data_IF_387265074803
#
_entry.id   IF_387265074803
#
_cell.length_a   1.000
_cell.length_b   1.000
_cell.length_c   1.000
_cell.angle_alpha   90.00
_cell.angle_beta   90.00
_cell.angle_gamma   90.00
#
_symmetry.space_group_name_H-M   'P 1'
#
loop_
_entity.id
_entity.type
_entity.pdbx_description
1 polymer ?
#
# COMPACT_ATOMS: atom_id res chain seq x y z
N UNK A 1 14.66 -5.86 -26.71
CA UNK A 1 13.56 -5.53 -25.89
C UNK A 1 15.18 -4.90 -24.45
N UNK A 2 14.67 -4.20 -24.12
CA UNK A 2 15.20 -4.30 -22.59
C UNK A 2 15.05 -5.05 -21.76
N UNK A 3 14.98 -5.95 -21.33
CA UNK A 3 14.68 -6.68 -19.73
C UNK A 3 14.25 -5.81 -18.76
N UNK A 4 13.24 -5.22 -18.43
CA UNK A 4 13.10 -4.57 -17.18
C UNK A 4 13.84 -5.29 -15.68
N UNK A 5 14.19 -4.58 -14.72
CA UNK A 5 14.48 -4.96 -14.06
C UNK A 5 13.91 -5.88 -12.91
N UNK A 6 12.76 -6.08 -12.92
CA UNK A 6 11.72 -6.47 -11.69
C UNK A 6 11.35 -8.07 -12.66
N UNK A 7 11.71 -7.72 -14.11
CA UNK A 7 11.39 -9.72 -14.85
C UNK A 7 12.27 -10.57 -14.56
N UNK A 8 13.41 -10.11 -13.57
CA UNK A 8 13.68 -11.52 -13.18
C UNK A 8 13.38 -11.56 -11.59
N UNK A 9 12.76 -10.93 -10.91
CA UNK A 9 11.92 -11.11 -9.96
C UNK A 9 11.29 -11.90 -9.12
N UNK A 10 11.54 -13.22 -8.56
CA UNK A 10 10.52 -13.99 -8.36
C UNK A 10 9.85 -14.24 -7.12
N UNK A 11 8.49 -13.45 -7.47
CA UNK A 11 7.76 -13.58 -6.55
C UNK A 11 6.93 -14.81 -6.10
N UNK A 12 6.29 -15.19 -5.16
CA UNK A 12 5.51 -16.19 -5.23
C UNK A 12 3.86 -15.97 -4.78
N UNK A 13 3.50 -14.92 -4.74
CA UNK A 13 1.92 -14.62 -4.57
C UNK A 13 1.59 -13.39 -5.37
N UNK A 14 2.51 -12.83 -6.22
CA UNK A 14 1.72 -11.68 -7.02
C UNK A 14 2.71 -11.75 -8.37
N UNK A 15 1.88 -11.87 -9.06
CA UNK A 15 1.85 -11.26 -10.86
C UNK A 15 2.63 -10.32 -11.74
N UNK A 16 3.19 -9.87 -12.46
CA UNK A 16 3.52 -8.79 -13.01
C UNK A 16 2.27 -7.82 -13.34
N UNK A 17 1.10 -8.56 -14.02
CA UNK A 17 -0.06 -7.91 -14.37
C UNK A 17 -0.66 -7.20 -13.13
N UNK A 18 -0.58 -7.83 -11.63
CA UNK A 18 -1.55 -6.82 -10.63
C UNK A 18 -0.84 -5.47 -10.84
N UNK A 19 0.43 -5.07 -11.14
CA UNK A 19 0.96 -4.18 -10.95
C UNK A 19 0.74 -3.06 -12.44
N UNK A 20 -0.10 -3.71 -13.09
CA UNK A 20 0.07 -3.26 -14.81
C UNK A 20 -1.24 -2.73 -14.99
N UNK A 21 -1.72 -2.56 -16.40
CA UNK A 21 -2.73 -1.44 -16.63
C UNK A 21 -4.10 -2.64 -16.57
N UNK A 22 -5.04 -1.68 -15.79
CA UNK A 22 -6.40 -3.23 -15.70
C UNK A 22 -7.91 -1.71 -16.22
N UNK A 23 -8.81 -2.66 -16.09
CA UNK A 23 -9.75 -1.19 -16.21
C UNK A 23 -10.00 -0.25 -15.53
N UNK A 24 -9.51 0.24 -14.58
CA UNK A 24 -9.02 1.20 -13.58
C UNK A 24 -7.82 2.30 -13.62
N UNK A 25 -6.87 1.21 -14.16
CA UNK A 25 -5.24 2.14 -14.11
C UNK A 25 -5.04 1.65 -15.62
N UNK A 26 -4.48 3.28 -15.96
CA UNK A 26 -4.09 3.69 -17.46
C UNK A 26 -2.93 3.32 -17.88
N UNK A 27 -1.95 2.89 -16.78
CA UNK A 27 -0.52 2.81 -16.94
C UNK A 27 -0.23 1.29 -16.36
N UNK A 28 1.15 0.44 -17.11
CA UNK A 28 1.66 -0.47 -16.41
C UNK A 28 2.86 0.10 -15.62
N UNK A 29 2.54 0.06 -13.94
CA UNK A 29 3.38 0.04 -13.37
C UNK A 29 4.54 -0.77 -13.15
N UNK A 30 4.72 -1.89 -13.31
CA UNK A 30 5.94 -3.26 -13.11
C UNK A 30 7.08 -2.70 -13.51
N UNK A 31 7.49 -1.97 -14.60
CA UNK A 31 8.61 -1.49 -14.69
C UNK A 31 9.19 -0.71 -13.31
N UNK A 32 8.51 0.43 -13.45
CA UNK A 32 8.73 1.33 -12.58
C UNK A 32 8.29 1.00 -10.77
N UNK A 33 7.76 -0.41 -10.41
CA UNK A 33 7.76 -1.15 -9.48
C UNK A 33 9.28 -0.47 -8.34
N UNK A 34 9.47 -0.40 -6.94
CA UNK A 34 10.60 -0.52 -6.61
C UNK A 34 10.51 -2.00 -6.19
N UNK A 35 11.72 -2.73 -6.51
CA UNK A 35 11.43 -3.72 -6.02
C UNK A 35 11.24 -4.54 -4.41
N UNK A 36 11.91 -3.73 -3.62
CA UNK A 36 11.80 -4.08 -2.02
C UNK A 36 10.74 -3.50 -1.57
N UNK A 37 9.73 -2.66 -2.33
CA UNK A 37 8.17 -2.71 -1.97
C UNK A 37 7.50 -4.28 -2.50
N UNK A 38 7.64 -4.67 -3.74
CA UNK A 38 7.19 -5.88 -4.43
C UNK A 38 7.23 -7.14 -3.27
N UNK A 39 9.05 -7.33 -3.00
CA UNK A 39 9.28 -8.16 -2.11
C UNK A 39 8.41 -8.38 -0.86
N UNK A 40 8.73 -7.17 0.16
CA UNK A 40 8.03 -6.90 1.02
C UNK A 40 6.26 -6.94 0.84
N UNK A 41 5.84 -6.80 -0.55
CA UNK A 41 4.43 -7.18 -0.15
C UNK A 41 4.00 -8.55 -0.70
N UNK A 42 5.02 -9.34 -1.14
CA UNK A 42 5.29 -11.06 -1.33
C UNK A 42 5.12 -11.66 0.32
N UNK A 43 6.11 -11.14 0.76
CA UNK A 43 6.25 -11.63 2.25
C UNK A 43 5.48 -11.51 3.16
N UNK A 44 4.58 -10.29 3.31
CA UNK A 44 3.46 -9.63 3.96
C UNK A 44 2.18 -10.88 3.57
N UNK A 45 2.03 -10.85 2.31
CA UNK A 45 1.32 -11.65 2.14
C UNK A 45 1.00 -13.21 2.41
N UNK A 46 2.42 -13.96 2.27
CA UNK A 46 2.30 -14.99 2.99
C UNK A 46 2.51 -15.29 4.75
N UNK A 47 3.05 -13.74 5.34
CA UNK A 47 2.58 -13.97 6.75
C UNK A 47 1.04 -14.08 7.02
N UNK A 48 0.46 -13.15 6.09
CA UNK A 48 -0.82 -13.43 6.59
C UNK A 48 -2.08 -14.04 6.31
N UNK A 49 -1.39 -14.88 5.28
CA UNK A 49 -1.99 -16.29 4.84
C UNK A 49 -3.22 -16.09 4.01
N UNK A 50 -3.62 -14.74 3.51
CA UNK A 50 -4.80 -14.44 2.95
C UNK A 50 -4.56 -13.70 1.72
N UNK A 51 -5.33 -13.77 0.73
CA UNK A 51 -5.07 -12.23 -0.38
C UNK A 51 -5.01 -11.19 -0.19
N UNK A 52 -4.14 -10.44 -1.11
CA UNK A 52 -3.53 -9.21 -0.66
C UNK A 52 -4.00 -8.39 -2.18
N UNK A 53 -4.81 -7.45 -2.37
CA UNK A 53 -5.28 -7.05 -3.58
C UNK A 53 -5.00 -5.88 -3.86
N UNK A 54 -4.11 -5.40 -4.88
CA UNK A 54 -3.71 -4.06 -5.33
C UNK A 54 -5.22 -3.15 -5.48
N UNK A 55 -5.31 -2.14 -5.25
CA UNK A 55 -7.07 -1.49 -5.47
C UNK A 55 -6.86 -0.78 -6.98
N UNK A 56 -7.92 -1.52 -7.15
CA UNK A 56 -8.10 -1.10 -8.69
C UNK A 56 -8.38 0.31 -9.10
N UNK A 57 -8.25 1.70 -8.14
CA UNK A 57 -8.08 3.07 -8.55
C UNK A 57 -7.17 3.22 -9.07
N UNK A 58 -6.92 4.36 -10.51
CA UNK A 58 -5.64 4.61 -11.23
C UNK A 58 -4.47 5.11 -10.60
N UNK A 59 -4.74 5.46 -9.39
CA UNK A 59 -3.77 6.03 -8.36
C UNK A 59 -3.27 5.24 -7.29
N UNK A 60 -3.29 3.70 -7.44
CA UNK A 60 -3.00 2.65 -6.10
C UNK A 60 -1.92 2.74 -6.40
N UNK A 61 -1.18 2.59 -7.23
CA UNK A 61 0.45 2.62 -7.67
C UNK A 61 1.07 3.67 -7.52
N UNK A 62 1.36 3.83 -8.89
CA UNK A 62 2.18 5.33 -9.60
C UNK A 62 1.29 6.31 -10.15
N UNK A 63 2.02 7.80 -9.97
CA UNK A 63 1.76 8.67 -10.42
C UNK A 63 2.85 9.83 -10.38
N UNK A 64 2.47 10.60 -11.69
CA UNK A 64 3.28 11.78 -12.01
C UNK A 64 2.68 12.90 -11.20
N UNK A 65 3.99 14.01 -11.26
CA UNK A 65 3.36 15.27 -10.83
C UNK A 65 3.59 15.63 -9.51
N UNK A 66 4.64 17.14 -9.48
CA UNK A 66 4.83 18.04 -8.42
C UNK A 66 5.70 17.50 -7.66
N UNK A 67 6.07 18.29 -6.40
CA UNK A 67 7.05 18.29 -5.16
C UNK A 67 6.19 17.24 -4.12
N UNK A 68 5.25 16.56 -4.40
CA UNK A 68 4.67 15.49 -3.30
C UNK A 68 5.59 14.37 -2.77
N UNK A 69 5.89 14.90 -1.75
CA UNK A 69 6.56 13.61 -0.97
C UNK A 69 5.82 12.01 -0.59
N UNK A 70 4.74 11.79 -1.26
CA UNK A 70 4.00 10.82 -1.53
C UNK A 70 4.98 9.89 -1.93
N UNK A 71 4.52 8.47 -1.55
CA UNK A 71 5.53 7.38 -2.17
C UNK A 71 5.02 6.65 -3.51
N UNK A 72 3.96 7.28 -4.19
CA UNK A 72 3.48 6.90 -5.38
C UNK A 72 3.71 7.89 -6.33
N UNK A 73 5.06 9.05 -5.87
CA UNK A 73 5.42 9.83 -7.08
C UNK A 73 6.96 9.28 -7.46
N UNK A 74 6.56 8.93 -8.56
CA UNK A 74 7.47 8.21 -9.75
C UNK A 74 8.72 10.14 -9.72
N UNK A 75 8.11 10.70 -10.32
CA UNK A 75 9.00 11.70 -10.66
C UNK A 75 9.82 12.31 -9.31
N UNK A 76 9.31 11.92 -8.04
CA UNK A 76 10.88 12.21 -7.23
C UNK A 76 11.11 11.18 -6.40
N UNK A 77 11.21 10.08 -7.00
CA UNK A 77 11.47 9.46 -6.66
C UNK A 77 12.09 7.98 -7.35
N UNK A 78 12.07 8.74 -8.41
CA UNK A 78 12.47 7.25 -9.70
C UNK A 78 11.89 5.91 -9.94
N UNK A 79 10.68 5.71 -9.04
CA UNK A 79 10.35 4.56 -8.15
C UNK A 79 9.01 4.40 -7.87
N UNK A 80 8.18 3.81 -7.94
CA UNK A 80 7.08 3.32 -7.35
C UNK A 80 7.51 2.84 -6.10
N UNK A 81 6.96 3.45 -4.53
CA UNK A 81 7.67 3.15 -3.67
C UNK A 81 6.36 2.88 -2.64
N UNK A 82 4.86 2.89 -2.94
CA UNK A 82 3.97 2.69 -2.15
C UNK A 82 3.05 1.91 -3.30
N UNK A 83 2.35 0.82 -2.30
CA UNK A 83 0.92 0.68 -3.13
C UNK A 83 -0.14 0.61 -2.21
N UNK A 84 -1.22 1.27 -2.68
CA UNK A 84 -2.72 0.81 -2.27
C UNK A 84 -3.31 -0.60 -2.23
N UNK A 85 -3.42 -0.91 -1.29
CA UNK A 85 -4.24 -2.53 -1.16
C UNK A 85 -5.48 -2.36 -0.55
N UNK A 86 -6.11 -3.43 -0.88
CA UNK A 86 -7.16 -4.11 0.16
C UNK A 86 -6.53 -5.95 0.69
N UNK A 87 -6.66 -6.14 2.02
CA UNK A 87 -6.05 -7.52 2.61
C UNK A 87 -7.54 -7.91 2.85
N UNK A 88 -7.45 -9.58 2.81
CA UNK A 88 -8.70 -10.14 3.33
C UNK A 88 -9.09 -9.93 4.62
N UNK A 89 -10.03 -10.38 4.66
CA UNK A 89 -10.48 -11.04 5.91
C UNK A 89 -10.40 -9.48 7.30
N UNK A 90 -10.08 -8.49 6.98
CA UNK A 90 -9.75 -7.26 7.21
C UNK A 90 -11.22 -6.85 8.19
N UNK A 91 -11.96 -6.79 8.99
CA UNK A 91 -13.44 -6.48 9.19
C UNK A 91 -13.43 -5.31 10.65
N UNK A 92 -12.66 -5.19 11.40
CA UNK A 92 -12.27 -4.78 12.61
C UNK A 92 -11.00 -3.83 13.47
N UNK A 93 -11.19 -3.12 14.06
CA UNK A 93 -9.82 -2.78 14.77
C UNK A 93 -8.72 -3.34 15.05
N UNK A 94 -9.21 -4.54 15.61
CA UNK A 94 -7.95 -5.91 16.36
C UNK A 94 -7.55 -6.31 14.72
N UNK A 95 -7.99 -6.42 13.77
CA UNK A 95 -7.43 -7.09 12.41
C UNK A 95 -6.30 -6.18 11.46
N UNK A 96 -7.09 -4.55 11.16
CA UNK A 96 -5.80 -3.21 11.14
C UNK A 96 -4.61 -2.76 12.16
N UNK A 97 -5.30 -3.35 13.69
CA UNK A 97 -3.88 -3.06 14.42
C UNK A 97 -3.02 -4.34 14.07
N UNK A 98 -3.49 -5.39 13.61
CA UNK A 98 -2.79 -6.84 13.23
C UNK A 98 -1.93 -6.73 11.77
N UNK A 99 -2.39 -6.09 10.76
CA UNK A 99 -1.65 -6.11 9.78
C UNK A 99 -1.27 -4.73 9.96
N UNK A 100 -0.73 -3.39 10.60
CA UNK A 100 -0.07 -2.93 10.84
C UNK A 100 1.70 -3.29 11.84
N UNK A 101 1.20 -3.97 12.52
CA UNK A 101 1.58 -5.10 13.38
C UNK A 101 2.77 -6.33 12.05
N UNK A 102 2.12 -6.46 11.68
CA UNK A 102 2.81 -7.29 10.17
C UNK A 102 3.43 -6.68 9.41
N UNK A 103 2.66 -5.48 8.87
CA UNK A 103 3.63 -4.88 8.45
C UNK A 103 4.69 -4.31 8.78
N UNK A 104 4.98 -3.85 10.03
CA UNK A 104 5.70 -2.99 10.60
C UNK A 104 7.55 -4.37 10.53
N UNK A 105 6.83 -5.27 10.71
CA UNK A 105 7.44 -6.60 10.88
C UNK A 105 8.15 -7.05 9.53
N UNK A 106 7.20 -7.16 8.10
CA UNK A 106 8.05 -6.89 7.75
C UNK A 106 8.98 -6.01 6.47
N UNK A 107 8.94 -4.66 7.55
CA UNK A 107 9.55 -3.53 7.40
C UNK A 107 9.23 -2.56 6.48
N UNK A 108 7.96 -2.42 6.33
CA UNK A 108 7.52 -1.34 5.50
C UNK A 108 7.57 -0.04 6.72
N UNK A 109 8.15 1.01 5.99
CA UNK A 109 7.80 2.72 6.77
C UNK A 109 7.43 3.29 6.48
N UNK A 110 6.08 2.93 5.63
CA UNK A 110 4.94 3.98 5.56
C UNK A 110 3.74 3.10 5.58
N UNK A 111 2.69 3.03 6.54
CA UNK A 111 1.26 2.54 6.98
C UNK A 111 0.75 3.54 6.71
N UNK A 112 -0.22 3.20 6.47
CA UNK A 112 -1.65 4.33 5.89
C UNK A 112 -2.88 3.61 6.24
N UNK A 113 -3.91 4.16 6.63
CA UNK A 113 -5.12 2.90 6.73
C UNK A 113 -6.46 4.01 6.27
N UNK A 114 -7.25 3.58 5.38
CA UNK A 114 -8.19 3.91 4.74
C UNK A 114 -9.57 3.45 5.40
N UNK A 115 -10.53 3.71 6.35
CA UNK A 115 -11.35 3.07 6.86
C UNK A 115 -12.41 2.41 5.99
N UNK A 116 -13.33 3.41 5.35
CA UNK A 116 -13.96 3.82 4.84
C UNK A 116 -14.15 3.91 3.34
N UNK A 117 -13.00 3.31 2.39
CA UNK A 117 -12.95 2.66 1.23
C UNK A 117 -14.41 2.15 0.77
N UNK A 118 -14.82 2.46 -0.77
CA UNK A 118 -16.10 1.45 -1.20
C UNK A 118 -15.09 0.50 -1.40
N UNK A 119 -15.02 -0.70 -1.04
CA UNK A 119 -14.85 -1.91 -1.34
C UNK A 119 -14.03 -2.59 0.14
N UNK A 120 -14.22 -2.01 1.00
CA UNK A 120 -14.16 -2.04 2.49
C UNK A 120 -12.56 -1.19 3.10
N UNK A 121 -12.12 -1.92 3.87
CA UNK A 121 -10.81 -1.40 4.72
C UNK A 121 -9.27 -1.06 3.52
N UNK A 122 -9.05 -0.13 3.25
CA UNK A 122 -7.72 -0.07 2.65
C UNK A 122 -6.19 0.14 3.30
N UNK A 123 -5.44 -0.22 3.12
CA UNK A 123 -4.08 0.47 3.09
C UNK A 123 -3.09 0.92 2.07
N UNK A 124 -2.45 2.05 2.50
CA UNK A 124 -0.97 2.00 1.96
C UNK A 124 -0.44 1.09 2.60
N UNK A 125 0.63 0.89 1.70
CA UNK A 125 1.86 0.03 2.27
C UNK A 125 3.25 0.82 1.49
N UNK A 126 4.15 1.37 1.74
CA UNK A 126 5.30 1.88 1.21
C UNK A 126 6.37 1.40 2.25
N UNK A 127 7.63 1.62 0.89
CA UNK A 127 9.00 2.29 1.27
C UNK A 127 9.64 3.25 1.27
N UNK A 128 10.24 3.83 2.57
CA UNK A 128 11.21 4.92 2.43
C UNK A 128 12.57 4.92 3.07
N UNK A 129 13.49 4.82 2.03
CA UNK A 129 14.85 4.13 2.40
C UNK A 129 15.34 5.87 1.46
N UNK A 130 15.89 6.62 2.51
CA UNK A 130 16.53 7.73 2.46
C UNK A 130 18.28 7.30 1.65
N UNK A 131 19.12 7.71 1.23
CA UNK A 131 20.19 7.89 0.31
C UNK A 131 21.17 7.29 1.40
N UNK A 132 20.78 6.33 2.38
CA UNK A 132 21.70 5.38 3.60
C UNK A 132 21.15 5.46 4.72
N UNK A 133 20.01 5.90 5.13
CA UNK A 133 19.52 6.10 6.28
C UNK A 133 17.39 5.28 6.23
N UNK A 134 17.75 5.21 7.00
CA UNK A 134 16.16 4.58 7.67
C UNK A 134 15.39 5.92 8.00
N UNK A 135 14.29 5.89 7.10
CA UNK A 135 13.28 7.30 7.50
C UNK A 135 12.29 6.59 9.08
N UNK A 136 12.33 7.35 9.45
CA UNK A 136 11.42 6.77 10.62
C UNK A 136 10.09 6.69 10.37
N UNK A 137 9.48 5.21 10.72
CA UNK A 137 8.24 5.21 10.19
C UNK A 137 6.85 6.06 10.68
N UNK A 138 6.61 6.04 9.05
CA UNK A 138 5.37 6.79 8.97
C UNK A 138 3.94 6.31 8.86
N UNK A 139 3.13 6.36 10.04
CA UNK A 139 2.03 5.69 9.90
C UNK A 139 0.86 7.13 10.14
N UNK A 140 -0.22 6.69 8.97
CA UNK A 140 -1.69 7.74 8.87
C UNK A 140 -2.56 7.14 8.96
N UNK A 141 -3.88 8.01 8.21
CA UNK A 141 -5.15 7.33 8.24
C UNK A 141 -5.67 8.46 7.14
N UNK A 142 -6.60 8.35 6.57
CA UNK A 142 -7.83 9.49 5.21
C UNK A 142 -8.77 8.86 5.79
N UNK A 143 -9.72 9.25 6.04
CA UNK A 143 -10.96 9.48 6.12
C UNK A 143 -11.78 10.08 4.94
N UNK A 144 -13.12 9.80 4.61
CA UNK A 144 -13.85 10.42 3.79
C UNK A 144 -14.84 11.71 4.49
N UNK A 145 -14.42 12.91 3.68
CA UNK A 145 -15.89 13.93 4.32
C UNK A 145 -15.90 14.65 3.16
N UNK A 146 -17.04 14.66 3.19
CA UNK A 146 -17.92 15.63 2.15
C UNK A 146 -16.98 15.71 0.34
N UNK A 147 -17.06 14.36 0.40
CA UNK A 147 -16.40 13.94 -1.47
C UNK A 147 -15.13 14.18 -1.16
N UNK A 148 -14.43 14.14 -0.03
CA UNK A 148 -13.18 14.09 -0.37
C UNK A 148 -12.31 13.26 0.47
N UNK A 149 -10.93 13.57 0.62
CA UNK A 149 -10.04 12.52 1.48
C UNK A 149 -9.14 13.31 2.35
N UNK A 150 -9.39 13.44 3.71
CA UNK A 150 -8.96 14.05 4.90
C UNK A 150 -7.64 13.20 5.60
N UNK A 151 -6.77 13.87 5.44
CA UNK A 151 -5.58 12.55 6.18
C UNK A 151 -5.74 13.24 7.87
N UNK A 152 -5.72 12.01 8.04
CA UNK A 152 -5.69 11.71 9.94
C UNK A 152 -4.32 11.15 10.92
N UNK A 153 -4.73 11.13 11.65
CA UNK A 153 -3.76 10.55 12.60
C UNK A 153 -4.13 9.20 12.28
N UNK A 154 -2.93 7.70 12.36
CA UNK A 154 -3.85 6.52 12.40
C UNK A 154 -4.30 5.68 13.51
N UNK A 155 -4.48 6.88 14.68
CA UNK A 155 -5.45 6.13 15.47
C UNK A 155 -7.44 6.74 15.34
N UNK A 156 -7.22 7.84 14.84
CA UNK A 156 -8.46 8.75 14.49
C UNK A 156 -8.61 8.24 13.26
N UNK A 157 -8.42 7.62 12.37
CA UNK A 157 -9.11 6.52 11.18
C UNK A 157 -9.07 5.26 11.69
N UNK A 158 -8.22 4.25 12.81
CA UNK A 158 -8.82 3.57 13.67
C UNK A 158 -10.02 3.62 14.22
N UNK A 159 -10.28 4.70 15.05
CA UNK A 159 -11.71 4.94 15.68
C UNK A 159 -12.93 4.79 14.84
N UNK A 160 -12.54 4.98 13.21
CA UNK A 160 -14.10 5.03 12.49
C UNK A 160 -14.12 3.01 11.69
N UNK A 161 -13.03 2.70 11.91
CA UNK A 161 -13.23 0.94 12.00
C UNK A 161 -14.31 0.12 12.95
N UNK A 162 -15.07 -0.45 12.89
CA UNK A 162 -15.78 -0.98 14.06
C UNK A 162 -15.21 -1.87 14.50
N UNK A 163 -15.25 -2.47 16.44
CA UNK A 163 -14.96 -2.89 17.04
C UNK A 163 -16.04 -4.34 17.51
N UNK A 164 -15.16 -5.17 17.29
CA UNK A 164 -15.74 -6.58 17.42
C UNK A 164 -16.68 -6.22 18.56
N UNK A 165 -18.41 -6.39 18.57
CA UNK A 165 -19.01 -7.09 19.47
C UNK A 165 -18.88 -8.23 19.87
N UNK A 166 -18.25 -7.79 21.46
CA UNK A 166 -18.51 -9.35 22.01
C UNK A 166 -19.86 -9.53 23.30
N UNK A 167 -20.82 -9.64 21.67
CA UNK A 167 -22.41 -10.11 22.45
C UNK A 167 -22.26 -11.29 23.81
#
# INVERSE_FOLDING_TARGET
MSKCANDELVLHYFRASEFGKTDHRDRDWWPAMNPGLLVRLDVLRSMWGGPIHVSGHARALGRHGGDSHSDHNVDRWGDVRGADVFISDVRYRADVEAVKMAAEEVGFSSIGVYPDWRGGIGFHLGVREDNGGRQPMATWGAVSREGSQEYVSFKEALSKVPVVDRG
#
